data_IF_572761273938
#
_entry.id   IF_572761273938
#
_cell.length_a   1.000
_cell.length_b   1.000
_cell.length_c   1.000
_cell.angle_alpha   90.00
_cell.angle_beta   90.00
_cell.angle_gamma   90.00
#
_symmetry.space_group_name_H-M   'P 1'
#
loop_
_entity.id
_entity.type
_entity.pdbx_description
1 polymer ?
#
# COMPACT_ATOMS: atom_id res chain seq x y z
N UNK A 1 62.41 9.53 -11.86
CA UNK A 1 61.66 10.30 -11.87
C UNK A 1 59.96 9.52 -11.80
N UNK A 2 59.61 9.62 -10.54
CA UNK A 2 58.40 9.09 -10.76
C UNK A 2 57.00 9.37 -10.76
N UNK A 3 56.95 9.90 -11.64
CA UNK A 3 55.36 10.56 -11.55
C UNK A 3 54.04 9.55 -11.23
N UNK A 4 53.52 10.28 -10.21
CA UNK A 4 52.69 9.18 -9.63
C UNK A 4 51.63 9.83 -10.61
N UNK A 5 50.92 8.50 -11.09
CA UNK A 5 49.19 9.01 -12.11
C UNK A 5 48.34 8.88 -10.57
N UNK A 6 47.82 10.15 -10.42
CA UNK A 6 46.58 9.93 -9.40
C UNK A 6 45.40 10.15 -10.00
N UNK A 7 44.82 8.54 -10.61
CA UNK A 7 43.50 7.95 -11.17
C UNK A 7 42.18 8.44 -9.65
N UNK A 8 41.67 10.06 -10.28
CA UNK A 8 40.96 10.28 -9.28
C UNK A 8 39.54 9.82 -10.22
N UNK A 9 39.53 8.61 -9.05
CA UNK A 9 37.89 7.64 -9.23
C UNK A 9 36.70 8.69 -8.47
N UNK A 10 35.89 9.06 -9.47
CA UNK A 10 34.75 10.14 -9.36
C UNK A 10 33.71 9.08 -9.46
N UNK A 11 33.47 8.91 -8.08
CA UNK A 11 32.47 8.19 -7.55
C UNK A 11 30.88 8.38 -7.92
N UNK A 12 30.50 7.84 -9.10
CA UNK A 12 29.06 8.01 -9.68
C UNK A 12 28.13 7.84 -8.05
N UNK A 13 27.56 8.17 -7.51
CA UNK A 13 26.62 8.47 -6.57
C UNK A 13 25.38 8.02 -7.47
N UNK A 14 24.87 6.90 -7.46
CA UNK A 14 23.53 6.47 -8.46
C UNK A 14 22.25 7.12 -7.04
N UNK A 15 21.38 7.87 -7.51
CA UNK A 15 20.21 8.34 -6.56
C UNK A 15 19.45 7.43 -6.98
N UNK A 16 19.32 6.45 -6.40
CA UNK A 16 17.83 5.28 -6.19
C UNK A 16 17.00 6.29 -5.72
N UNK A 17 15.99 6.68 -6.54
CA UNK A 17 14.50 7.39 -6.83
C UNK A 17 14.01 6.27 -6.06
N UNK A 18 13.09 6.72 -4.87
CA UNK A 18 12.06 5.70 -4.57
C UNK A 18 10.79 6.63 -4.37
N UNK A 19 10.31 6.48 -5.86
CA UNK A 19 9.05 6.74 -6.26
C UNK A 19 8.08 6.51 -4.99
N UNK A 20 7.44 7.67 -4.54
CA UNK A 20 6.30 7.58 -3.81
C UNK A 20 5.28 6.96 -4.66
N UNK A 21 4.45 6.04 -4.42
CA UNK A 21 3.65 4.96 -5.32
C UNK A 21 2.39 5.86 -4.51
N UNK A 22 1.98 6.32 -5.32
CA UNK A 22 0.23 6.97 -4.82
C UNK A 22 -0.65 5.73 -4.77
N UNK A 23 -1.76 6.54 -3.88
CA UNK A 23 -2.90 5.17 -3.65
C UNK A 23 -3.68 5.65 -5.32
N UNK A 24 -4.15 3.82 -4.97
CA UNK A 24 -4.86 4.05 -6.63
C UNK A 24 -5.82 4.82 -6.45
N UNK A 25 -6.61 5.14 -6.99
CA UNK A 25 -8.15 5.94 -7.48
C UNK A 25 -9.08 4.64 -7.28
N UNK A 26 -9.92 4.82 -6.04
CA UNK A 26 -11.14 3.81 -5.18
C UNK A 26 -12.16 3.89 -5.96
N UNK A 27 -12.99 4.94 -6.23
CA UNK A 27 -14.52 5.77 -6.13
C UNK A 27 -14.40 7.39 -6.38
N UNK A 28 -15.05 7.43 -7.49
CA UNK A 28 -15.50 9.48 -7.11
C UNK A 28 -17.03 9.72 -6.58
N UNK A 29 -17.30 8.54 -5.66
CA UNK A 29 -18.27 9.34 -5.16
C UNK A 29 -18.33 10.04 -4.08
N UNK A 30 -18.93 10.78 -3.65
CA UNK A 30 -18.58 11.52 -2.45
C UNK A 30 -19.26 10.48 -1.01
N UNK A 31 -18.14 11.41 -0.16
CA UNK A 31 -17.78 10.72 1.24
C UNK A 31 -19.03 10.44 2.15
N UNK A 32 -20.76 10.91 1.81
CA UNK A 32 -21.79 10.27 2.40
C UNK A 32 -22.05 8.87 2.30
N UNK A 33 -21.84 8.59 0.79
CA UNK A 33 -21.97 7.49 0.05
C UNK A 33 -21.33 6.48 0.84
N UNK A 34 -20.19 6.18 1.62
CA UNK A 34 -19.39 5.51 2.03
C UNK A 34 -19.76 4.90 2.65
N UNK A 35 -19.58 3.58 2.63
CA UNK A 35 -19.93 2.66 4.18
C UNK A 35 -19.53 3.22 5.67
N UNK A 36 -19.59 3.21 6.83
CA UNK A 36 -18.70 3.74 7.89
C UNK A 36 -17.55 2.72 7.51
N UNK A 37 -16.43 2.99 8.36
CA UNK A 37 -15.36 2.58 8.44
C UNK A 37 -15.56 0.75 9.39
N UNK A 38 -16.31 0.88 10.38
CA UNK A 38 -16.29 -0.46 11.38
C UNK A 38 -16.90 -1.02 10.33
N UNK A 39 -18.21 -0.82 9.81
CA UNK A 39 -18.69 -1.37 8.50
C UNK A 39 -17.67 -2.64 7.88
N UNK A 40 -16.62 -1.96 7.08
CA UNK A 40 -15.84 -2.58 6.56
C UNK A 40 -14.81 -3.49 7.36
N UNK A 41 -13.85 -2.82 8.72
CA UNK A 41 -12.93 -3.56 9.51
C UNK A 41 -14.04 -4.88 10.46
N UNK A 42 -15.53 -4.53 10.35
CA UNK A 42 -16.36 -6.17 10.97
C UNK A 42 -16.61 -7.02 9.99
N UNK A 43 -16.71 -6.60 8.81
CA UNK A 43 -16.70 -7.52 7.51
C UNK A 43 -15.44 -8.12 7.18
N UNK A 44 -14.00 -7.72 7.40
CA UNK A 44 -12.75 -7.90 7.23
C UNK A 44 -12.63 -9.77 8.64
N UNK A 45 -12.53 -8.70 9.48
CA UNK A 45 -12.34 -9.58 11.00
C UNK A 45 -13.36 -10.81 10.60
N UNK A 46 -14.67 -10.35 10.49
CA UNK A 46 -15.39 -12.15 10.32
C UNK A 46 -15.12 -12.55 9.02
N UNK A 47 -14.51 -12.14 8.05
CA UNK A 47 -13.73 -13.08 6.98
C UNK A 47 -12.57 -13.73 7.17
N UNK A 48 -11.75 -13.11 8.11
CA UNK A 48 -10.68 -14.25 8.78
C UNK A 48 -9.44 -12.97 8.49
N UNK A 49 -9.42 -11.50 8.22
CA UNK A 49 -8.44 -10.95 7.85
C UNK A 49 -7.87 -10.60 9.51
N UNK A 50 -6.47 -9.94 9.54
CA UNK A 50 -6.27 -9.59 10.79
C UNK A 50 -5.67 -7.79 10.36
N UNK A 51 -6.55 -7.08 10.85
CA UNK A 51 -6.17 -5.38 10.81
C UNK A 51 -5.32 -5.00 11.61
N UNK A 52 -4.11 -4.67 11.29
CA UNK A 52 -2.74 -3.71 11.99
C UNK A 52 -3.07 -2.25 11.92
N UNK A 53 -3.77 -1.90 10.83
CA UNK A 53 -3.74 -0.41 10.50
C UNK A 53 -5.14 -0.26 9.24
N UNK A 54 -6.05 0.87 9.63
CA UNK A 54 -6.85 0.77 9.25
C UNK A 54 -6.39 2.55 8.59
N UNK A 55 -6.98 2.86 7.26
CA UNK A 55 -6.27 4.37 6.82
C UNK A 55 -7.46 4.37 5.39
N UNK A 56 -7.46 5.90 5.91
CA UNK A 56 -8.51 6.51 4.38
C UNK A 56 -7.17 7.14 4.05
N UNK A 57 -7.28 6.15 2.40
CA UNK A 57 -5.92 6.91 1.49
C UNK A 57 -6.30 7.61 0.40
N UNK A 58 -6.74 8.49 -0.01
CA UNK A 58 -7.27 9.22 -0.78
C UNK A 58 -8.71 9.09 -1.06
N UNK A 59 -9.28 8.40 -1.91
CA UNK A 59 -10.66 8.03 -2.40
C UNK A 59 -10.84 6.59 -1.96
N UNK A 60 -9.65 5.75 -1.05
CA UNK A 60 -10.06 4.40 -0.67
C UNK A 60 -9.92 4.47 0.73
N UNK A 61 -10.36 3.21 1.34
CA UNK A 61 -10.33 2.50 2.73
C UNK A 61 -9.63 1.69 2.26
N UNK A 62 -8.07 2.04 3.41
CA UNK A 62 -6.68 0.90 3.09
C UNK A 62 -6.50 0.07 4.28
N UNK A 63 -6.19 -1.11 4.37
CA UNK A 63 -5.36 -1.49 5.41
C UNK A 63 -4.25 -2.42 5.02
N UNK A 64 -3.49 -2.37 6.38
CA UNK A 64 -2.61 -3.17 6.50
C UNK A 64 -2.66 -4.51 7.58
N UNK A 65 -2.23 -5.63 7.09
CA UNK A 65 -2.22 -6.76 8.09
C UNK A 65 -1.80 -7.76 7.80
N UNK A 66 -3.22 -9.18 7.62
CA UNK A 66 -2.54 -10.12 7.70
C UNK A 66 -4.02 -10.78 6.69
N UNK A 67 -3.75 -11.55 5.56
CA UNK A 67 -5.10 -12.22 4.84
C UNK A 67 -5.43 -13.16 5.52
N UNK A 68 -6.19 -13.84 5.30
CA UNK A 68 -7.36 -15.42 5.34
C UNK A 68 -5.76 -16.32 5.81
N UNK A 69 -5.02 -16.51 5.14
CA UNK A 69 -3.70 -17.04 4.96
C UNK A 69 -3.00 -16.51 6.01
N UNK A 70 -2.53 -15.78 6.91
CA UNK A 70 -2.27 -14.95 7.57
C UNK A 70 -1.01 -14.09 7.02
N UNK A 71 -0.77 -14.06 5.52
CA UNK A 71 0.14 -13.59 4.86
C UNK A 71 0.37 -11.87 4.80
N UNK A 72 0.93 -11.53 5.39
CA UNK A 72 0.90 -9.86 5.12
C UNK A 72 0.62 -9.17 3.85
N UNK A 73 -0.29 -7.97 3.96
CA UNK A 73 -0.93 -7.47 2.65
C UNK A 73 -1.27 -5.76 3.06
N UNK A 74 -1.18 -5.05 2.07
CA UNK A 74 -1.67 -4.07 1.75
C UNK A 74 -2.93 -4.14 0.85
N UNK A 75 -4.10 -3.79 1.10
CA UNK A 75 -5.32 -3.60 0.34
C UNK A 75 -6.15 -2.00 0.79
N UNK A 76 -6.34 -2.27 -0.78
CA UNK A 76 -7.26 -0.28 -0.69
C UNK A 76 -8.55 -1.13 -1.50
N UNK A 77 -9.63 -0.86 -0.45
CA UNK A 77 -11.23 -1.20 -1.05
C UNK A 77 -11.70 0.35 -1.96
N UNK A 78 -12.36 -0.24 -2.34
CA UNK A 78 -13.57 0.97 -2.71
C UNK A 78 -14.48 1.19 -0.96
N UNK A 79 -14.43 2.10 -0.94
CA UNK A 79 -15.83 2.76 0.11
C UNK A 79 -16.79 2.08 -0.03
N UNK A 80 -17.68 2.36 -1.07
CA UNK A 80 -19.11 2.72 -1.40
C UNK A 80 -19.40 0.74 -1.12
N UNK A 81 -19.02 -0.13 -1.77
CA UNK A 81 -18.99 -1.76 -1.53
C UNK A 81 -17.86 -2.45 -1.14
N UNK A 82 -16.63 -2.09 -0.66
CA UNK A 82 -15.97 -2.97 0.08
C UNK A 82 -15.01 -3.64 -0.71
N UNK A 83 -15.21 -3.47 -2.00
CA UNK A 83 -14.73 -4.61 -2.83
C UNK A 83 -13.20 -4.19 -2.73
N UNK A 84 -12.01 -4.88 -3.17
CA UNK A 84 -10.97 -5.39 -3.56
C UNK A 84 -10.46 -4.19 -4.55
N UNK A 85 -9.63 -2.92 -4.61
CA UNK A 85 -9.71 -2.35 -5.76
C UNK A 85 -8.12 -2.46 -5.97
N UNK A 86 -6.74 -2.83 -5.00
CA UNK A 86 -5.78 -3.29 -5.52
C UNK A 86 -5.11 -3.96 -4.14
N UNK A 87 -4.37 -4.93 -4.35
CA UNK A 87 -3.80 -5.68 -3.15
C UNK A 87 -2.16 -5.95 -3.50
N UNK A 88 -1.53 -5.64 -2.26
CA UNK A 88 0.07 -5.88 -2.28
C UNK A 88 0.13 -6.99 -1.45
N UNK A 89 1.47 -8.40 -1.68
CA UNK A 89 1.52 -9.47 -1.04
C UNK A 89 -0.04 -10.01 -0.24
N UNK A 90 0.24 -11.22 0.07
CA UNK A 90 -0.22 -12.16 0.10
C UNK A 90 -0.42 -13.57 -1.00
N UNK A 91 -1.12 -14.54 -0.65
CA UNK A 91 -1.04 -15.32 -1.80
C UNK A 91 -1.57 -15.64 -2.88
N UNK A 92 -1.08 -15.04 -3.51
CA UNK A 92 -1.79 -14.82 -4.99
C UNK A 92 -1.73 -13.34 -5.56
N UNK A 93 -1.03 -12.65 -4.86
CA UNK A 93 -0.93 -11.45 -5.54
C UNK A 93 0.55 -11.31 -6.12
#
# INVERSE_FOLDING_TARGET
>A
MKTLATLVIAGAVALVSFGAVAAPNCTNAPRDKWMPEQQLKDNLLKDGYVIDRFLVSGNCYEIYGKDKNGSKVEIYFDPTDGRIVKQRGGKGA
#
